data_IF_865150301840
#
_entry.id   IF_865150301840
#
_cell.length_a   1.000
_cell.length_b   1.000
_cell.length_c   1.000
_cell.angle_alpha   90.00
_cell.angle_beta   90.00
_cell.angle_gamma   90.00
#
_symmetry.space_group_name_H-M   'P 1'
#
loop_
_entity.id
_entity.type
_entity.pdbx_description
1 polymer ?
#
# COMPACT_ATOMS: atom_id res chain seq x y z
N UNK A 1 6.23 0.93 -10.82
CA UNK A 1 7.01 2.27 -9.95
C UNK A 1 8.02 1.57 -9.57
N UNK A 2 9.35 2.26 -9.59
CA UNK A 2 10.61 1.89 -8.83
C UNK A 2 10.51 2.87 -7.81
N UNK A 3 11.49 2.90 -6.63
CA UNK A 3 11.84 3.52 -5.87
C UNK A 3 13.30 3.82 -5.89
N UNK A 4 13.99 4.80 -5.22
CA UNK A 4 15.18 5.46 -6.03
C UNK A 4 16.24 4.80 -6.17
N UNK A 5 16.21 4.02 -5.47
CA UNK A 5 17.56 2.68 -5.95
C UNK A 5 17.13 1.49 -6.65
N UNK A 6 16.08 2.06 -7.41
CA UNK A 6 15.44 0.99 -8.64
C UNK A 6 15.22 -0.04 -8.22
N UNK A 7 14.63 -0.16 -6.97
CA UNK A 7 13.70 -1.71 -6.48
C UNK A 7 12.22 -1.18 -7.11
N UNK A 8 12.01 -2.50 -7.45
CA UNK A 8 10.33 -2.20 -7.70
C UNK A 8 9.07 -2.20 -6.56
N UNK A 9 8.34 -0.86 -6.42
CA UNK A 9 7.10 -1.16 -5.39
C UNK A 9 6.41 -1.81 -5.57
N UNK A 10 5.85 -2.67 -4.76
CA UNK A 10 4.98 -3.89 -4.97
C UNK A 10 3.88 -3.62 -3.26
N UNK A 11 2.66 -3.86 -3.83
CA UNK A 11 1.82 -3.71 -2.42
C UNK A 11 2.23 -4.81 -1.23
N UNK A 12 1.85 -4.34 -0.34
CA UNK A 12 2.65 -5.15 0.73
C UNK A 12 4.29 -4.34 1.34
N UNK A 13 4.97 -3.67 0.62
CA UNK A 13 5.91 -3.01 0.93
C UNK A 13 5.69 -1.88 2.14
N UNK A 14 6.50 -1.64 3.14
CA UNK A 14 6.91 -0.79 3.56
C UNK A 14 7.79 0.33 2.86
N UNK A 15 7.24 1.42 2.74
CA UNK A 15 7.82 2.34 2.21
C UNK A 15 8.57 3.97 3.46
N UNK A 16 9.73 4.24 3.13
CA UNK A 16 10.23 5.64 3.67
C UNK A 16 10.21 6.78 2.33
N UNK A 17 8.98 7.71 2.61
CA UNK A 17 8.85 9.07 2.00
C UNK A 17 9.45 9.91 2.56
N UNK A 18 10.49 10.93 1.93
CA UNK A 18 11.48 11.91 2.63
C UNK A 18 11.25 12.81 1.44
N UNK A 19 11.82 14.21 2.25
CA UNK A 19 11.72 15.10 0.81
C UNK A 19 10.04 16.26 0.67
N UNK A 20 9.36 15.53 0.88
CA UNK A 20 7.63 15.95 0.83
C UNK A 20 7.97 17.96 1.13
N UNK A 21 7.24 18.33 1.08
CA UNK A 21 6.69 19.63 1.22
C UNK A 21 5.87 19.93 2.23
N UNK A 22 5.01 19.03 2.87
CA UNK A 22 4.59 18.91 4.09
C UNK A 22 4.66 18.12 4.73
N UNK A 23 5.02 18.16 5.99
CA UNK A 23 5.86 17.40 7.48
C UNK A 23 4.92 16.25 7.10
N UNK A 24 3.58 16.08 6.82
CA UNK A 24 2.35 15.07 7.46
C UNK A 24 2.53 14.14 6.05
N UNK A 25 3.48 14.04 4.94
CA UNK A 25 4.07 13.12 3.54
C UNK A 25 4.93 12.71 3.58
N UNK A 26 6.04 13.29 4.86
CA UNK A 26 6.99 12.10 5.01
C UNK A 26 6.96 11.33 6.32
N UNK A 27 7.48 10.39 6.17
CA UNK A 27 7.41 9.02 7.26
C UNK A 27 7.48 7.53 6.62
N UNK A 28 7.23 6.62 7.07
CA UNK A 28 6.72 5.27 6.85
C UNK A 28 5.58 5.40 6.97
N UNK A 29 5.38 4.29 5.12
CA UNK A 29 4.00 4.57 5.07
C UNK A 29 4.32 2.74 4.49
N UNK A 30 2.96 2.24 4.09
CA UNK A 30 2.56 0.88 4.04
C UNK A 30 1.99 1.11 2.48
N UNK A 31 2.15 0.47 1.41
CA UNK A 31 1.97 0.58 0.21
C UNK A 31 0.50 -0.33 0.18
N UNK A 32 -0.28 0.34 -0.22
CA UNK A 32 -1.69 -0.66 0.49
C UNK A 32 -2.19 -1.19 -1.00
N UNK A 33 -2.31 -0.35 -2.31
CA UNK A 33 -2.01 -0.29 -3.62
C UNK A 33 -1.15 0.09 -4.49
N UNK A 34 -0.64 -0.71 -5.61
CA UNK A 34 0.57 -0.36 -6.23
C UNK A 34 -0.33 -0.51 -7.61
N UNK A 35 0.37 0.00 -8.75
CA UNK A 35 -0.21 0.66 -10.07
C UNK A 35 -0.07 -1.64 -10.89
N UNK A 36 -1.16 -1.46 -11.48
CA UNK A 36 -0.90 -3.32 -11.68
C UNK A 36 -1.88 -3.88 -10.94
N UNK A 37 -2.28 -3.62 -9.90
CA UNK A 37 -2.84 -4.56 -9.14
C UNK A 37 -4.40 -5.16 -9.19
N UNK A 38 -4.73 -6.18 -8.72
CA UNK A 38 -6.25 -6.35 -9.49
C UNK A 38 -7.21 -5.81 -9.01
N UNK A 39 -7.34 -4.90 -7.93
CA UNK A 39 -8.05 -4.35 -7.27
C UNK A 39 -7.93 -2.20 -8.01
N UNK A 40 -6.68 -1.92 -8.38
CA UNK A 40 -6.06 -0.56 -8.44
C UNK A 40 -6.17 -0.02 -9.84
N UNK A 41 -6.67 0.75 -10.37
CA UNK A 41 -7.11 1.43 -11.22
C UNK A 41 -6.10 2.42 -11.77
N UNK A 42 -5.37 2.93 -10.62
CA UNK A 42 -4.95 3.99 -10.52
C UNK A 42 -3.49 3.95 -10.99
N UNK A 43 -2.49 5.05 -11.08
CA UNK A 43 -1.44 5.02 -11.80
C UNK A 43 -0.68 5.54 -10.44
N UNK A 44 -0.64 5.98 -9.83
CA UNK A 44 -0.14 6.29 -8.43
C UNK A 44 -0.19 5.12 -7.29
N UNK A 45 0.80 4.79 -6.38
CA UNK A 45 0.16 3.89 -5.28
C UNK A 45 -0.72 4.50 -4.63
N UNK A 46 -0.62 3.67 -3.94
CA UNK A 46 -2.25 4.24 -2.62
C UNK A 46 -1.00 3.97 -1.58
N UNK A 47 -0.71 4.63 -0.86
CA UNK A 47 -0.37 4.81 0.88
C UNK A 47 -1.01 4.60 1.92
N UNK A 48 -0.37 4.31 2.90
CA UNK A 48 -1.11 4.58 4.86
C UNK A 48 -0.39 4.43 5.56
N UNK A 49 -0.47 5.62 6.33
CA UNK A 49 0.70 6.01 7.20
C UNK A 49 1.18 5.08 8.52
N UNK A 50 2.29 4.54 8.80
CA UNK A 50 2.75 3.64 9.95
C UNK A 50 2.63 4.44 10.94
N UNK A 51 1.96 3.78 12.17
CA UNK A 51 2.33 3.98 13.68
C UNK A 51 3.68 3.86 13.95
N UNK A 52 4.08 3.81 15.19
CA UNK A 52 4.85 4.00 15.90
C UNK A 52 5.33 2.49 16.06
N UNK A 53 4.53 1.69 15.70
CA UNK A 53 3.89 0.64 16.45
C UNK A 53 4.03 -0.79 15.13
N UNK A 54 4.02 0.07 13.90
CA UNK A 54 4.17 -0.79 13.02
C UNK A 54 2.75 -1.14 12.33
N UNK A 55 1.36 -0.36 13.16
CA UNK A 55 0.23 -0.52 12.40
C UNK A 55 0.00 0.42 11.32
N UNK A 56 -0.94 -0.28 10.49
CA UNK A 56 -1.77 1.31 9.91
C UNK A 56 -2.49 1.78 10.85
N UNK A 57 -2.09 3.34 10.13
CA UNK A 57 -2.84 4.78 11.28
C UNK A 57 -4.03 4.76 10.99
N UNK A 58 -5.12 4.65 11.57
CA UNK A 58 -6.89 5.20 11.39
C UNK A 58 -6.81 6.65 11.40
N UNK A 59 -5.70 7.56 11.74
CA UNK A 59 -6.47 9.07 11.55
C UNK A 59 -6.82 9.53 10.61
N UNK A 60 -7.40 10.68 10.70
CA UNK A 60 -8.15 11.28 9.33
C UNK A 60 -7.35 11.45 8.20
N UNK A 61 -6.10 11.74 8.19
CA UNK A 61 -4.64 11.96 7.03
C UNK A 61 -3.89 10.87 7.21
N UNK A 62 -4.34 9.61 7.33
CA UNK A 62 -3.32 8.43 7.44
C UNK A 62 -3.14 8.01 5.53
N UNK A 63 -4.03 8.43 4.99
CA UNK A 63 -4.10 7.77 3.87
C UNK A 63 -3.27 8.79 3.16
N UNK A 64 -2.43 8.57 2.32
CA UNK A 64 -1.43 9.44 1.50
C UNK A 64 -0.92 8.63 -0.30
N UNK A 65 -0.61 9.80 -1.32
CA UNK A 65 -0.46 8.76 -2.46
C UNK A 65 0.60 8.99 -2.99
N UNK A 66 2.00 8.06 -3.75
CA UNK A 66 2.99 8.16 -4.22
C UNK A 66 3.08 8.36 -5.80
N UNK A 67 3.47 9.39 -6.90
CA UNK A 67 3.82 10.46 -6.52
C UNK A 67 2.92 11.15 -5.53
N UNK A 68 3.44 12.25 -4.64
CA UNK A 68 2.86 13.13 -3.79
C UNK A 68 1.74 13.47 -3.78
N UNK A 69 0.47 13.53 -3.55
CA UNK A 69 -0.69 14.04 -4.09
C UNK A 69 -0.96 15.23 -3.06
N UNK A 70 -1.19 16.40 -3.59
CA UNK A 70 -0.76 18.04 -3.24
C UNK A 70 -2.47 18.62 -3.11
N UNK A 71 -3.31 17.84 -1.72
CA UNK A 71 -4.50 18.31 -0.87
C UNK A 71 -4.10 19.99 -0.35
N UNK A 72 -4.08 21.28 -0.88
CA UNK A 72 -4.03 22.27 -0.22
C UNK A 72 -4.88 23.19 -0.67
N UNK A 73 -5.30 24.56 0.18
CA UNK A 73 -6.53 25.19 0.48
C UNK A 73 -6.29 26.43 -0.93
N UNK A 74 -5.10 26.55 -1.16
CA UNK A 74 -4.55 27.48 -1.86
C UNK A 74 -3.64 27.23 -3.41
N UNK A 75 -4.11 27.65 -4.22
CA UNK A 75 -3.36 27.57 -5.85
C UNK A 75 -2.30 27.52 -5.55
N UNK A 76 -2.00 28.76 -4.66
CA UNK A 76 0.14 29.15 -5.08
C UNK A 76 0.41 27.93 -3.76
N UNK A 77 0.15 27.37 -2.71
CA UNK A 77 0.71 26.35 -2.01
C UNK A 77 0.67 25.31 -2.87
N UNK A 78 -0.47 25.05 -3.61
CA UNK A 78 -0.38 23.56 -4.47
C UNK A 78 0.70 23.72 -5.46
N UNK A 79 0.81 24.73 -6.31
CA UNK A 79 1.92 24.75 -7.19
C UNK A 79 3.05 24.71 -6.29
N UNK A 80 3.39 25.48 -5.91
CA UNK A 80 4.70 25.18 -4.88
C UNK A 80 5.41 24.16 -4.06
N UNK A 81 4.17 23.37 -4.11
CA UNK A 81 4.12 22.43 -2.95
C UNK A 81 4.38 21.08 -4.33
N UNK A 82 3.89 20.84 -5.21
CA UNK A 82 4.23 20.52 -6.74
C UNK A 82 5.62 20.27 -7.06
N UNK A 83 5.72 21.76 -7.57
CA UNK A 83 7.11 21.91 -7.89
C UNK A 83 8.66 21.65 -6.62
N UNK A 84 7.91 21.65 -5.28
CA UNK A 84 8.87 20.76 -4.38
C UNK A 84 9.29 19.95 -4.82
N UNK A 85 7.64 19.36 -4.46
CA UNK A 85 8.08 17.52 -4.08
C UNK A 85 8.53 16.37 -5.68
N UNK A 86 8.19 16.93 -7.16
CA UNK A 86 8.66 17.07 -7.91
C UNK A 86 11.14 16.68 -7.97
N UNK A 87 11.25 17.88 -7.27
CA UNK A 87 12.51 18.29 -7.09
C UNK A 87 12.90 17.61 -6.21
N UNK A 88 12.60 17.33 -4.98
CA UNK A 88 12.64 17.05 -3.17
C UNK A 88 12.14 15.43 -3.07
N UNK A 89 11.23 15.15 -3.19
CA UNK A 89 10.94 14.11 -2.82
C UNK A 89 10.94 12.78 -3.59
N UNK A 90 11.62 12.06 -2.60
CA UNK A 90 12.13 10.10 -2.64
C UNK A 90 10.96 9.43 -2.04
N UNK A 91 11.05 8.28 -2.13
CA UNK A 91 10.64 7.03 -1.92
C UNK A 91 11.58 6.23 -1.89
N UNK A 92 11.83 5.19 -0.82
CA UNK A 92 12.51 4.03 -0.74
C UNK A 92 11.87 3.15 -0.03
N UNK A 93 11.89 1.44 -0.55
CA UNK A 93 11.40 0.25 0.38
C UNK A 93 12.12 0.51 1.31
N UNK A 94 11.67 -0.26 2.16
CA UNK A 94 12.60 -0.15 3.60
C UNK A 94 12.24 -1.64 4.08
N UNK A 95 13.34 -2.22 4.30
CA UNK A 95 12.55 -3.78 5.06
C UNK A 95 13.47 -4.07 6.40
N UNK A 96 13.40 -3.28 7.05
CA UNK A 96 13.99 -2.91 9.02
C UNK A 96 12.72 -2.69 9.77
N UNK A 97 11.62 -2.78 9.50
CA UNK A 97 10.46 -2.44 10.21
C UNK A 97 9.67 -3.53 10.25
N UNK A 98 8.90 -3.56 11.03
CA UNK A 98 8.20 -4.69 11.44
C UNK A 98 6.52 -5.07 10.11
N UNK A 99 6.96 -6.31 9.83
CA UNK A 99 5.89 -6.38 8.84
C UNK A 99 4.59 -7.28 9.42
N UNK A 100 4.87 -7.44 10.68
CA UNK A 100 3.97 -8.20 11.22
C UNK A 100 2.08 -7.75 10.92
N UNK A 101 2.02 -6.94 10.85
CA UNK A 101 0.89 -6.12 11.33
C UNK A 101 0.65 -6.13 9.70
N UNK A 102 1.35 -6.03 8.63
CA UNK A 102 0.99 -5.39 7.11
C UNK A 102 0.35 -6.98 6.94
N UNK A 103 1.33 -8.09 6.67
CA UNK A 103 0.67 -9.79 7.04
C UNK A 103 -0.73 -9.64 7.76
N UNK A 104 -0.66 -9.22 8.59
CA UNK A 104 -2.04 -9.46 9.34
C UNK A 104 -3.15 -8.76 8.57
N UNK A 105 -2.85 -7.46 7.94
CA UNK A 105 -4.15 -6.48 7.47
C UNK A 105 -4.22 -7.06 6.13
N UNK A 106 -3.59 -7.58 5.49
CA UNK A 106 -4.01 -8.55 4.08
C UNK A 106 -4.95 -9.82 4.49
N UNK A 107 -4.16 -10.66 5.46
CA UNK A 107 -5.09 -11.76 5.76
C UNK A 107 -6.55 -11.32 5.95
N UNK A 108 -6.86 -10.66 6.55
CA UNK A 108 -8.07 -9.92 7.10
C UNK A 108 -9.27 -9.58 6.21
N UNK A 109 -8.22 -8.94 5.10
CA UNK A 109 -8.61 -8.22 3.38
C UNK A 109 -9.38 -9.96 2.64
N UNK A 110 -8.10 -10.55 2.37
CA UNK A 110 -8.18 -11.78 2.17
C UNK A 110 -9.98 -12.38 2.78
N UNK A 111 -9.85 -12.90 4.37
CA UNK A 111 -11.16 -12.90 4.65
C UNK A 111 -12.49 -12.40 4.72
N UNK A 112 -12.24 -10.92 4.42
CA UNK A 112 -13.37 -10.13 3.91
C UNK A 112 -14.14 -10.65 2.62
N UNK A 113 -13.61 -10.54 1.94
CA UNK A 113 -13.73 -10.95 0.32
C UNK A 113 -14.46 -12.64 0.59
N UNK A 114 -14.69 -13.46 1.17
CA UNK A 114 -15.38 -14.50 0.95
C UNK A 114 -16.93 -14.54 1.21
N UNK A 115 -17.47 -13.61 2.11
CA UNK A 115 -18.96 -13.60 1.61
C UNK A 115 -19.21 -12.75 0.52
N UNK A 116 -18.33 -12.27 -0.32
CA UNK A 116 -18.76 -11.64 -1.59
C UNK A 116 -18.54 -12.28 -2.45
N UNK A 117 -17.71 -13.45 -2.54
CA UNK A 117 -17.09 -14.70 -3.50
C UNK A 117 -18.03 -15.82 -3.15
N UNK A 118 -19.03 -16.16 -1.71
CA UNK A 118 -19.86 -17.16 -1.48
C UNK A 118 -21.21 -16.33 -2.80
N UNK A 119 -21.46 -15.08 -2.33
CA UNK A 119 -22.53 -14.48 -3.18
C UNK A 119 -22.35 -14.62 -4.52
N UNK A 120 -21.71 -13.96 -4.99
CA UNK A 120 -21.17 -14.21 -6.31
C UNK A 120 -20.69 -15.48 -7.06
N UNK A 121 -20.50 -16.74 -6.25
CA UNK A 121 -20.55 -17.95 -6.79
C UNK A 121 -22.22 -18.33 -6.74
N UNK A 122 -23.05 -18.22 -6.60
CA UNK A 122 -24.81 -18.64 -5.67
C UNK A 122 -25.73 -17.43 -7.05
N UNK A 123 -25.00 -16.70 -7.68
CA UNK A 123 -25.66 -15.32 -8.26
C UNK A 123 -25.11 -15.95 -9.99
N UNK A 124 -23.76 -16.49 -10.43
CA UNK A 124 -23.44 -16.25 -11.66
C UNK A 124 -22.91 -17.41 -11.97
N UNK A 125 -22.41 -18.34 -10.83
CA UNK A 125 -21.22 -19.78 -10.34
C UNK A 125 -20.32 -19.49 -10.29
N UNK A 126 -19.20 -20.47 -11.02
CA UNK A 126 -17.80 -20.19 -10.43
C UNK A 126 -17.21 -19.59 -12.27
N UNK A 127 -17.89 -19.75 -13.09
CA UNK A 127 -17.66 -19.60 -14.25
C UNK A 127 -17.62 -18.10 -14.60
N UNK A 128 -18.70 -17.13 -13.67
CA UNK A 128 -18.96 -15.47 -13.74
C UNK A 128 -17.73 -14.39 -13.30
N UNK A 129 -17.63 -13.68 -14.25
CA UNK A 129 -16.53 -12.73 -14.16
C UNK A 129 -15.85 -12.19 -12.64
N UNK A 130 -17.52 -12.17 -11.99
CA UNK A 130 -17.33 -11.51 -10.50
C UNK A 130 -16.82 -12.46 -9.76
N UNK A 131 -17.44 -14.04 -9.98
CA UNK A 131 -16.14 -14.64 -9.11
C UNK A 131 -15.00 -14.72 -9.08
N UNK A 132 -14.56 -14.88 -10.50
CA UNK A 132 -13.19 -15.28 -11.06
C UNK A 132 -12.20 -13.59 -10.46
N UNK A 133 -12.87 -12.71 -10.75
CA UNK A 133 -12.45 -11.31 -10.04
C UNK A 133 -11.97 -11.52 -8.72
N UNK A 134 -12.47 -11.86 -7.50
CA UNK A 134 -12.93 -11.80 -6.51
C UNK A 134 -12.11 -12.70 -6.30
N UNK A 135 -11.93 -14.35 -6.48
CA UNK A 135 -11.16 -15.25 -6.14
C UNK A 135 -9.75 -14.77 -6.39
N UNK A 136 -9.24 -14.16 -7.75
CA UNK A 136 -8.38 -13.12 -8.22
C UNK A 136 -7.91 -12.67 -6.96
N UNK A 137 -8.10 -11.85 -6.25
CA UNK A 137 -8.12 -10.25 -5.45
C UNK A 137 -7.81 -11.22 -4.00
N UNK A 138 -8.92 -12.27 -3.80
CA UNK A 138 -8.45 -12.90 -2.29
C UNK A 138 -7.22 -13.86 -2.72
N UNK A 139 -6.58 -14.32 -3.53
CA UNK A 139 -5.02 -14.61 -3.93
C UNK A 139 -4.43 -13.91 -4.57
N UNK A 140 -4.57 -12.28 -4.85
CA UNK A 140 -3.40 -11.49 -4.63
C UNK A 140 -3.01 -11.38 -2.81
N UNK A 141 -4.29 -11.11 -2.17
CA UNK A 141 -3.70 -10.41 -0.93
C UNK A 141 -3.35 -11.76 0.12
N UNK A 142 -3.33 -12.74 -0.14
CA UNK A 142 -2.89 -13.85 0.62
C UNK A 142 -1.45 -13.81 0.03
N UNK A 143 -0.87 -13.93 -1.12
CA UNK A 143 0.23 -13.84 -1.74
C UNK A 143 1.01 -12.64 -0.95
N UNK A 144 0.56 -11.13 -0.87
CA UNK A 144 0.82 -9.82 -0.20
C UNK A 144 1.16 -10.77 1.45
N UNK A 145 0.37 -11.34 1.99
CA UNK A 145 0.50 -11.31 3.18
C UNK A 145 1.57 -12.40 3.90
N UNK A 146 1.44 -13.28 2.61
CA UNK A 146 3.06 -14.12 2.50
C UNK A 146 4.28 -13.31 2.84
N UNK A 147 4.17 -12.31 1.33
CA UNK A 147 5.64 -12.21 1.17
C UNK A 147 6.02 -11.06 2.37
N UNK A 148 4.86 -10.18 2.90
CA UNK A 148 5.08 -9.21 4.34
C UNK A 148 5.37 -10.53 5.63
N UNK A 149 4.95 -11.86 5.55
CA UNK A 149 5.33 -12.31 6.90
C UNK A 149 6.85 -13.07 6.64
N UNK A 150 7.23 -13.28 5.46
CA UNK A 150 8.68 -13.53 4.88
C UNK A 150 9.35 -13.15 5.29
N UNK A 151 8.92 -11.45 4.86
CA UNK A 151 10.46 -10.35 5.01
C UNK A 151 11.06 -10.17 6.95
N UNK A 152 9.48 -10.23 7.84
CA UNK A 152 9.64 -10.42 9.00
C UNK A 152 10.08 -11.35 9.53
N UNK A 153 10.26 -12.26 9.28
CA UNK A 153 10.50 -13.81 9.62
C UNK A 153 12.68 -13.54 9.08
N UNK A 154 12.79 -13.35 7.99
CA UNK A 154 13.97 -13.25 8.01
C UNK A 154 14.98 -11.98 8.88
N UNK A 155 14.29 -10.69 9.87
CA UNK A 155 14.45 -10.05 10.39
C UNK A 155 14.88 -10.90 11.66
N UNK A 156 13.74 -11.28 12.23
CA UNK A 156 14.01 -12.27 13.65
C UNK A 156 14.60 -13.69 13.48
N UNK A 157 15.36 -13.96 12.25
CA UNK A 157 15.82 -14.99 12.19
C UNK A 157 17.24 -15.19 11.69
N UNK A 158 17.97 -13.86 11.83
CA UNK A 158 19.24 -13.27 12.22
C UNK A 158 19.92 -13.87 13.32
N UNK A 159 20.23 -14.91 14.02
CA UNK A 159 21.34 -15.70 15.05
C UNK A 159 22.71 -16.00 13.90
#
# INVERSE_FOLDING_TARGET
>A
MVDKNGRQIQTGDVVLVSGGYFKSDNGLFAVIHAPGDPCWYGESCCLNKLCRSGKLSEGKYATAFWPIAVNAGSWRTKMDAKSWNAANAEILVVDDVNHSYIAENFRIWAERLQPAIDRARLDSGEDGDVFKRLEELRAFYISVADRAAAVNLLQNGGV
#
